data_IF_014332569904
#
_entry.id   IF_014332569904
#
_cell.length_a   1.000
_cell.length_b   1.000
_cell.length_c   1.000
_cell.angle_alpha   90.00
_cell.angle_beta   90.00
_cell.angle_gamma   90.00
#
_symmetry.space_group_name_H-M   'P 1'
#
loop_
_entity.id
_entity.type
_entity.pdbx_description
1 polymer ?
#
# COMPACT_ATOMS: atom_id res chain seq x y z
N UNK A 1 66.66 -15.49 18.86
CA UNK A 1 66.19 -16.93 18.87
C UNK A 1 64.86 -17.16 18.98
N UNK A 2 64.12 -18.34 18.40
CA UNK A 2 62.89 -18.56 18.18
C UNK A 2 62.20 -17.72 17.57
N UNK A 3 61.99 -18.03 15.53
CA UNK A 3 60.78 -18.81 15.35
C UNK A 3 59.65 -19.15 16.21
N UNK A 4 58.89 -18.68 15.32
CA UNK A 4 57.94 -20.06 15.08
C UNK A 4 56.31 -19.72 14.78
N UNK A 5 55.90 -19.81 13.57
CA UNK A 5 54.74 -20.40 13.02
C UNK A 5 53.19 -19.48 12.86
N UNK A 6 52.89 -19.19 12.04
CA UNK A 6 51.49 -19.17 11.50
C UNK A 6 50.53 -20.17 12.01
N UNK A 7 48.81 -19.70 12.72
CA UNK A 7 48.12 -20.38 11.22
C UNK A 7 47.43 -19.52 10.70
N UNK A 8 47.69 -19.73 9.58
CA UNK A 8 46.47 -18.74 8.55
C UNK A 8 45.45 -19.55 9.08
N UNK A 9 44.28 -19.23 9.55
CA UNK A 9 42.97 -19.12 10.19
C UNK A 9 42.00 -18.65 8.76
N UNK A 10 41.94 -19.51 7.43
CA UNK A 10 40.53 -19.16 6.64
C UNK A 10 39.82 -18.20 6.71
N UNK A 11 39.74 -17.27 6.40
CA UNK A 11 38.32 -16.27 5.54
C UNK A 11 37.60 -17.19 4.88
N UNK A 12 36.41 -17.18 5.60
CA UNK A 12 35.25 -18.14 4.93
C UNK A 12 34.34 -16.89 4.60
N UNK A 13 34.50 -15.93 3.46
CA UNK A 13 33.74 -14.86 2.99
C UNK A 13 32.67 -15.28 1.96
N UNK A 14 31.69 -16.16 2.25
CA UNK A 14 30.83 -16.65 1.84
C UNK A 14 29.67 -15.03 1.49
N UNK A 15 29.99 -14.57 0.13
CA UNK A 15 29.50 -13.64 -0.34
C UNK A 15 28.32 -13.94 -1.02
N UNK A 16 27.49 -14.05 -0.26
CA UNK A 16 25.94 -14.46 -0.52
C UNK A 16 25.42 -13.29 -1.45
N UNK A 17 25.10 -13.06 -2.54
CA UNK A 17 24.62 -11.97 -3.39
C UNK A 17 22.99 -12.19 -3.41
N UNK A 18 22.81 -12.12 -2.30
CA UNK A 18 21.15 -12.40 -2.36
C UNK A 18 20.35 -11.28 -3.19
N UNK A 19 19.77 -11.39 -4.13
CA UNK A 19 19.05 -10.54 -4.87
C UNK A 19 17.50 -10.56 -3.60
N UNK A 20 17.85 -10.20 -3.29
CA UNK A 20 16.33 -10.05 -2.47
C UNK A 20 15.47 -9.36 -3.33
N UNK A 21 14.21 -10.44 -3.49
CA UNK A 21 13.26 -9.99 -4.61
C UNK A 21 12.85 -8.64 -3.76
N UNK A 22 12.58 -7.16 -3.94
CA UNK A 22 11.75 -6.41 -3.56
C UNK A 22 10.26 -6.72 -3.91
N UNK A 23 9.62 -7.22 -2.41
CA UNK A 23 8.50 -7.79 -2.34
C UNK A 23 8.25 -6.06 -2.62
N UNK A 24 7.48 -5.74 -3.80
CA UNK A 24 6.95 -4.62 -3.55
C UNK A 24 5.30 -4.74 -3.08
N UNK A 25 5.42 -3.83 -1.61
CA UNK A 25 4.65 -3.94 -0.70
C UNK A 25 3.62 -3.56 -1.68
N UNK A 26 2.40 -4.03 -2.00
CA UNK A 26 0.82 -3.97 -2.31
C UNK A 26 0.30 -2.47 -1.62
N UNK A 27 0.48 -1.63 -1.73
CA UNK A 27 -0.26 -0.64 -0.89
C UNK A 27 -2.08 -0.41 -1.33
N UNK A 28 -2.38 -1.51 -0.64
CA UNK A 28 -3.76 -1.83 -0.79
C UNK A 28 -4.26 -0.75 -0.38
N UNK A 29 -5.77 0.63 -0.88
CA UNK A 29 -6.29 1.55 0.02
C UNK A 29 -7.74 1.35 0.18
N UNK A 30 -8.55 1.34 0.78
CA UNK A 30 -9.85 0.99 1.40
C UNK A 30 -10.95 2.23 1.69
N UNK A 31 -12.09 1.98 1.47
CA UNK A 31 -13.03 2.91 2.32
C UNK A 31 -13.73 2.25 2.55
N UNK A 32 -14.76 2.43 3.66
CA UNK A 32 -16.09 2.03 4.20
C UNK A 32 -16.76 3.31 5.11
N UNK A 33 -17.98 3.71 3.79
CA UNK A 33 -18.74 4.64 4.80
C UNK A 33 -20.18 4.32 4.97
N UNK A 34 -20.66 5.15 5.92
CA UNK A 34 -21.89 5.11 6.17
C UNK A 34 -22.77 6.15 6.19
N UNK A 35 -23.61 6.59 5.97
CA UNK A 35 -24.64 8.26 6.02
C UNK A 35 -25.82 7.31 6.14
N UNK A 36 -26.38 8.10 7.53
CA UNK A 36 -28.19 7.78 7.93
C UNK A 36 -28.42 6.41 7.66
N UNK A 37 -27.78 5.11 8.05
CA UNK A 37 -27.65 4.12 7.97
C UNK A 37 -27.86 3.12 6.52
N UNK A 38 -27.48 4.23 5.25
CA UNK A 38 -26.88 3.39 4.36
C UNK A 38 -25.42 3.78 4.41
N UNK A 39 -24.90 2.27 3.96
CA UNK A 39 -23.17 1.92 3.58
C UNK A 39 -22.88 1.70 2.70
N UNK A 40 -21.71 2.68 1.76
CA UNK A 40 -21.21 2.09 0.83
C UNK A 40 -20.50 0.07 0.72
N UNK A 41 -20.42 -0.34 1.64
CA UNK A 41 -20.11 -1.48 1.96
C UNK A 41 -17.82 -1.02 2.53
N UNK A 42 -17.56 -1.99 2.46
CA UNK A 42 -15.94 -1.66 2.37
C UNK A 42 -15.77 -2.33 0.80
N UNK A 43 -14.49 -1.16 -0.19
CA UNK A 43 -13.97 -1.38 -0.92
C UNK A 43 -12.62 -1.05 -0.77
N UNK A 44 -11.86 -2.40 -1.15
CA UNK A 44 -10.29 -1.66 -1.46
C UNK A 44 -10.02 -1.82 -2.69
N UNK A 45 -9.09 -1.27 -3.19
CA UNK A 45 -8.41 -0.71 -4.32
C UNK A 45 -6.96 -1.27 -4.46
N UNK A 46 -6.54 -1.44 -5.31
CA UNK A 46 -5.13 -1.07 -5.70
C UNK A 46 -3.85 -0.22 -5.74
N UNK A 47 -4.69 0.96 -5.71
CA UNK A 47 -4.30 2.28 -5.80
C UNK A 47 -4.97 3.37 -5.40
N UNK A 48 -4.27 4.52 -4.96
CA UNK A 48 -5.38 5.58 -4.59
C UNK A 48 -6.35 6.37 -5.48
N UNK A 49 -5.59 6.24 -7.00
CA UNK A 49 -6.35 6.42 -7.96
C UNK A 49 -7.64 5.87 -8.15
N UNK A 50 -7.73 4.56 -7.94
CA UNK A 50 -8.72 3.40 -8.44
C UNK A 50 -9.89 4.12 -7.24
N UNK A 51 -9.55 4.60 -6.03
CA UNK A 51 -10.31 4.37 -5.33
C UNK A 51 -10.86 6.00 -5.14
N UNK A 52 -10.30 6.77 -5.92
CA UNK A 52 -11.02 8.28 -6.23
C UNK A 52 -11.98 8.02 -7.26
N UNK A 53 -11.41 6.98 -8.43
CA UNK A 53 -12.94 6.42 -9.40
C UNK A 53 -13.70 5.85 -8.57
N UNK A 54 -13.78 4.77 -7.60
CA UNK A 54 -14.50 4.20 -7.06
C UNK A 54 -15.26 5.18 -6.16
N UNK A 55 -14.89 6.10 -5.61
CA UNK A 55 -15.46 7.35 -4.59
C UNK A 55 -16.90 8.03 -5.28
N UNK A 56 -16.58 8.30 -6.83
CA UNK A 56 -17.47 8.95 -7.77
C UNK A 56 -18.71 7.63 -8.42
N UNK A 57 -18.73 6.51 -8.04
CA UNK A 57 -19.10 5.48 -8.40
C UNK A 57 -20.33 5.10 -7.51
N UNK A 58 -21.45 5.84 -7.76
CA UNK A 58 -22.58 6.00 -7.22
C UNK A 58 -23.16 4.56 -7.76
N UNK A 59 -22.94 3.72 -8.87
CA UNK A 59 -23.52 2.36 -8.49
C UNK A 59 -22.86 1.36 -7.47
N UNK A 60 -21.41 2.19 -7.64
CA UNK A 60 -20.57 0.42 -6.92
C UNK A 60 -21.13 1.14 -4.96
N UNK A 61 -21.12 2.58 -5.17
CA UNK A 61 -21.50 2.79 -3.41
C UNK A 61 -23.08 2.77 -3.30
N UNK A 62 -23.89 1.93 -4.01
CA UNK A 62 -25.43 1.71 -3.58
C UNK A 62 -25.99 3.08 -3.65
N UNK A 63 -25.84 4.07 -4.06
CA UNK A 63 -26.19 5.45 -3.91
C UNK A 63 -26.11 5.89 -2.35
N UNK A 64 -25.19 5.09 -1.30
CA UNK A 64 -25.02 5.62 0.20
C UNK A 64 -23.70 7.07 0.04
N UNK A 65 -24.37 7.59 1.19
CA UNK A 65 -22.90 8.30 1.69
C UNK A 65 -22.56 9.09 0.84
N UNK A 66 -23.38 9.89 -0.25
CA UNK A 66 -22.51 10.97 -0.97
C UNK A 66 -21.55 12.08 0.02
N UNK A 67 -22.54 12.86 0.90
CA UNK A 67 -22.03 13.80 0.82
C UNK A 67 -20.47 13.69 1.89
N UNK A 68 -20.00 12.54 2.19
CA UNK A 68 -18.95 11.75 3.12
C UNK A 68 -17.92 11.13 1.99
N UNK A 69 -18.50 10.91 0.90
CA UNK A 69 -17.70 10.36 -0.63
C UNK A 69 -17.25 11.19 -1.07
N UNK A 70 -17.95 12.63 -1.43
CA UNK A 70 -17.24 13.87 -1.65
C UNK A 70 -16.34 14.02 -0.91
N UNK A 71 -16.77 14.73 0.88
CA UNK A 71 -15.35 14.70 1.61
C UNK A 71 -14.04 13.42 1.55
N UNK A 72 -14.11 13.03 1.27
CA UNK A 72 -13.12 12.08 1.41
C UNK A 72 -12.46 12.39 0.01
N UNK A 73 -12.90 12.16 -0.93
CA UNK A 73 -12.47 12.77 -2.52
C UNK A 73 -11.98 14.21 -2.40
N UNK A 74 -12.39 15.10 -1.97
CA UNK A 74 -11.49 16.33 -1.70
C UNK A 74 -10.12 16.24 -0.97
N UNK A 75 -10.06 15.18 0.21
CA UNK A 75 -9.11 15.11 0.77
C UNK A 75 -8.03 14.45 0.30
N UNK A 76 -8.35 13.09 -0.26
CA UNK A 76 -7.80 12.11 -0.55
C UNK A 76 -7.68 11.96 -2.56
N UNK A 77 -8.05 12.65 -3.01
CA UNK A 77 -7.64 12.61 -4.71
C UNK A 77 -7.39 14.12 -4.83
N UNK A 78 -6.47 14.24 -4.46
CA UNK A 78 -5.42 15.95 -5.28
C UNK A 78 -5.79 16.41 -6.80
N UNK A 79 -5.80 17.39 -7.06
CA UNK A 79 -5.65 17.44 -8.64
C UNK A 79 -7.13 16.54 -9.40
N UNK A 80 -8.01 16.28 -9.04
CA UNK A 80 -9.31 15.41 -9.52
C UNK A 80 -10.38 16.22 -9.09
N UNK A 81 -11.16 15.89 -10.30
CA UNK A 81 -12.65 16.52 -10.17
C UNK A 81 -13.57 15.63 -9.45
N UNK A 82 -14.56 15.72 -8.64
CA UNK A 82 -15.30 15.20 -8.28
C UNK A 82 -16.33 14.81 -9.68
#
# INVERSE_FOLDING_TARGET
MKNLLLPALLLFTVAISGCIPKSEKKTEVSYSLEENGCSTETHTFSSQDAMCDGLRDDALNKHCAQSLRYDKFKNECPNRTW
#
